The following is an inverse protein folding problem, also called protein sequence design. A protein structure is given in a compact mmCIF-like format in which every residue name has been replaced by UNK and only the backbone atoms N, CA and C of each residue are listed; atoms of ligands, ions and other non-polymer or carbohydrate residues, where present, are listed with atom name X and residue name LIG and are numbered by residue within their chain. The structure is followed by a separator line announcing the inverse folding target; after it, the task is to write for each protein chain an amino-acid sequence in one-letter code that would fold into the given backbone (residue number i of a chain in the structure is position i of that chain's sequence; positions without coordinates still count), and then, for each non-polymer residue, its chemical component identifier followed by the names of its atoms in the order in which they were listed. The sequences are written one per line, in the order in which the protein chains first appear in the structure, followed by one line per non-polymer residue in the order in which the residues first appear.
data_IF_870261561829
#
_entry.id   IF_870261561829
#
_cell.length_a   1.000
_cell.length_b   1.000
_cell.length_c   1.000
_cell.angle_alpha   90.00
_cell.angle_beta   90.00
_cell.angle_gamma   90.00
#
_symmetry.space_group_name_H-M   'P 1'
#
loop_
_entity.id
_entity.type
_entity.pdbx_description
1 polymer ?
#
# COMPACT_ATOMS: atom_id res chain seq x y z
N UNK A 1 25.00 -1.17 11.08
CA UNK A 1 24.94 -0.93 10.04
C UNK A 1 26.07 -0.50 9.17
N UNK A 2 26.68 -1.11 8.36
CA UNK A 2 28.02 -1.05 7.43
C UNK A 2 27.79 0.33 7.28
N UNK A 3 29.42 1.00 7.18
CA UNK A 3 30.02 2.21 6.75
C UNK A 3 29.78 2.46 5.79
N UNK A 4 29.85 1.36 4.91
CA UNK A 4 29.54 1.37 2.96
C UNK A 4 28.26 1.95 3.02
N UNK A 5 27.34 1.34 4.05
CA UNK A 5 25.65 1.70 3.96
C UNK A 5 25.46 3.48 3.16
N UNK A 6 25.94 3.91 5.02
CA UNK A 6 26.02 5.42 4.79
C UNK A 6 26.64 6.36 3.82
N UNK A 7 27.61 5.79 2.98
CA UNK A 7 28.25 5.96 1.95
C UNK A 7 27.43 5.87 0.31
N UNK A 8 27.01 4.94 0.27
CA UNK A 8 26.02 4.58 -0.62
C UNK A 8 24.69 5.51 -0.72
N UNK A 9 24.42 5.44 0.52
CA UNK A 9 23.07 6.28 0.91
C UNK A 9 23.45 7.60 0.48
N UNK A 10 24.19 8.04 1.07
CA UNK A 10 25.25 9.68 0.97
C UNK A 10 24.97 10.23 -0.22
N UNK A 11 25.91 8.92 -1.28
CA UNK A 11 26.01 9.76 -2.53
C UNK A 11 24.58 9.69 -3.37
N UNK A 12 23.10 8.65 -3.00
CA UNK A 12 21.68 8.58 -3.12
C UNK A 12 21.19 10.01 -2.83
N UNK A 13 21.55 10.50 -1.90
CA UNK A 13 21.21 12.37 -1.47
C UNK A 13 21.49 13.23 -1.95
N UNK A 14 22.82 12.92 -2.63
CA UNK A 14 23.73 14.03 -3.14
C UNK A 14 22.76 14.16 -4.61
N UNK A 15 22.60 13.28 -5.46
CA UNK A 15 21.70 12.86 -6.72
C UNK A 15 19.91 13.30 -6.64
N UNK A 16 19.33 12.83 -5.70
CA UNK A 16 18.16 12.99 -5.16
C UNK A 16 17.98 13.17 -4.17
N UNK A 17 17.79 14.79 -3.88
CA UNK A 17 16.95 15.67 -2.85
C UNK A 17 16.17 15.12 -1.97
N UNK A 18 16.16 14.73 -0.55
CA UNK A 18 15.72 14.80 0.87
C UNK A 18 14.11 14.98 0.82
N UNK A 19 13.87 16.11 0.20
CA UNK A 19 12.47 16.30 0.40
C UNK A 19 11.37 15.38 -0.81
N UNK A 20 12.57 15.25 -2.30
CA UNK A 20 11.74 14.61 -3.06
C UNK A 20 11.66 12.95 -2.68
N UNK A 21 12.53 12.71 -2.42
CA UNK A 21 12.27 11.42 -1.61
C UNK A 21 11.09 11.00 -0.55
N UNK A 22 10.84 11.96 -0.14
CA UNK A 22 9.98 12.03 1.42
C UNK A 22 8.37 12.50 0.46
N UNK A 23 8.52 13.29 -0.94
CA UNK A 23 7.35 13.31 -1.25
C UNK A 23 6.84 12.13 -2.39
N UNK A 24 7.99 11.11 -2.81
CA UNK A 24 7.32 10.42 -3.64
C UNK A 24 6.70 9.07 -2.15
N UNK A 25 7.66 9.44 -1.48
CA UNK A 25 6.63 8.05 0.08
C UNK A 25 5.66 8.60 -0.10
N UNK A 26 5.31 10.31 0.43
CA UNK A 26 3.80 10.65 0.83
C UNK A 26 3.03 10.17 -0.40
N UNK A 27 3.24 10.61 -1.82
CA UNK A 27 2.47 9.99 -2.59
C UNK A 27 2.19 8.90 -3.09
N UNK A 28 3.05 7.56 -2.51
CA UNK A 28 2.93 6.10 -2.50
C UNK A 28 1.98 6.02 -1.15
N UNK A 29 2.07 6.24 0.22
CA UNK A 29 1.22 6.37 1.22
C UNK A 29 -0.30 6.75 0.64
N UNK A 30 -0.78 7.74 0.01
CA UNK A 30 -1.38 8.69 -0.17
C UNK A 30 -2.35 7.72 -1.45
N UNK A 31 -1.63 7.39 -1.79
CA UNK A 31 -1.75 5.67 -2.57
C UNK A 31 -2.46 5.09 -2.11
N UNK A 32 -1.85 4.33 -1.15
CA UNK A 32 -2.55 2.96 -0.74
C UNK A 32 -3.69 3.58 -0.07
N UNK A 33 -3.73 4.79 0.90
CA UNK A 33 -5.19 4.96 1.20
C UNK A 33 -5.88 5.20 0.66
N UNK A 34 -6.01 6.73 -0.53
CA UNK A 34 -7.26 6.29 -1.44
C UNK A 34 -7.66 4.86 -1.81
N UNK A 35 -7.14 4.10 -1.72
CA UNK A 35 -7.11 3.37 -2.03
C UNK A 35 -8.09 2.00 -1.65
N UNK A 36 -7.82 2.23 -0.69
CA UNK A 36 -8.76 1.39 0.99
C UNK A 36 -9.63 2.71 1.37
N UNK A 37 -9.77 3.78 1.08
CA UNK A 37 -10.83 4.84 1.79
C UNK A 37 -11.93 4.23 0.61
N UNK A 38 -11.57 4.15 -1.04
CA UNK A 38 -12.28 3.89 -1.95
C UNK A 38 -13.16 2.84 -1.90
N UNK A 39 -12.62 1.48 -1.41
CA UNK A 39 -13.40 0.09 -1.13
C UNK A 39 -14.62 0.09 -0.52
N UNK A 40 -14.73 0.76 0.51
CA UNK A 40 -16.37 0.95 0.67
C UNK A 40 -17.29 2.01 -0.03
N UNK A 41 -16.94 2.86 -0.57
CA UNK A 41 -17.14 3.68 -1.52
C UNK A 41 -17.13 2.82 -2.83
N UNK A 42 -16.79 2.29 -3.39
CA UNK A 42 -17.51 1.42 -4.21
C UNK A 42 -18.80 0.60 -4.95
N UNK A 43 -19.12 0.26 -3.15
CA UNK A 43 -20.40 -0.21 -3.11
C UNK A 43 -21.51 0.83 -3.77
N UNK A 44 -21.21 2.37 -3.39
CA UNK A 44 -22.31 3.93 -3.38
C UNK A 44 -21.58 4.00 -5.05
N UNK A 45 -20.73 3.72 -5.79
CA UNK A 45 -20.25 4.07 -6.55
C UNK A 45 -20.68 3.69 -7.72
N UNK A 46 -21.54 2.14 -7.57
CA UNK A 46 -22.42 1.71 -8.65
C UNK A 46 -23.80 2.63 -8.67
N UNK A 47 -24.25 3.37 -7.94
CA UNK A 47 -25.48 4.37 -7.73
C UNK A 47 -24.78 5.86 -8.18
N UNK A 48 -23.85 5.99 -8.06
CA UNK A 48 -23.04 6.95 -8.44
C UNK A 48 -22.30 7.73 -9.67
N UNK A 49 -22.30 6.79 -10.53
CA UNK A 49 -22.01 7.44 -12.27
C UNK A 49 -20.60 7.26 -12.85
N UNK A 50 -20.36 7.43 -13.83
CA UNK A 50 -19.09 7.53 -14.72
C UNK A 50 -18.32 8.32 -14.17
N UNK A 51 -19.09 9.74 -13.89
CA UNK A 51 -17.91 10.90 -13.36
C UNK A 51 -17.13 10.29 -12.20
N UNK A 52 -17.64 9.42 -10.97
CA UNK A 52 -16.29 8.63 -10.31
C UNK A 52 -15.12 8.07 -10.82
N UNK A 53 -15.57 7.39 -11.47
CA UNK A 53 -14.66 6.53 -12.37
C UNK A 53 -13.97 7.24 -13.19
N UNK A 54 -14.23 8.46 -13.77
CA UNK A 54 -13.32 9.09 -14.45
C UNK A 54 -12.17 9.84 -13.61
N UNK A 55 -12.88 10.24 -12.68
CA UNK A 55 -12.10 11.02 -11.30
C UNK A 55 -11.17 9.70 -10.99
N UNK A 56 -11.21 8.83 -10.44
CA UNK A 56 -10.52 7.73 -10.24
C UNK A 56 -9.66 7.55 -10.65
N UNK A 57 -9.66 7.34 -12.35
CA UNK A 57 -8.76 7.07 -12.98
C UNK A 57 -7.81 7.87 -13.31
N UNK A 58 -8.29 9.45 -13.40
CA UNK A 58 -7.33 10.63 -13.76
C UNK A 58 -6.21 10.68 -12.22
N UNK A 59 -6.57 10.39 -10.80
CA UNK A 59 -6.21 10.13 -9.71
C UNK A 59 -4.89 9.18 -10.27
N UNK A 60 -5.14 7.96 -10.40
CA UNK A 60 -4.59 6.91 -10.60
C UNK A 60 -3.35 6.72 -11.91
N UNK A 61 -3.89 7.92 -12.78
CA UNK A 61 -2.52 8.34 -13.97
C UNK A 61 -1.51 9.15 -13.20
N UNK A 62 -1.92 10.27 -12.46
CA UNK A 62 -1.10 11.34 -11.94
C UNK A 62 -0.23 10.39 -11.17
N UNK A 63 -1.02 9.47 -10.02
CA UNK A 63 0.12 8.75 -9.20
C UNK A 63 0.91 7.70 -9.83
N UNK A 64 0.62 6.72 -11.22
CA UNK A 64 1.42 6.28 -12.16
C UNK A 64 2.84 6.92 -12.55
N UNK A 65 2.38 8.39 -12.98
CA UNK A 65 3.21 9.24 -13.44
C UNK A 65 4.52 9.70 -12.42
N UNK A 66 3.91 9.76 -11.29
CA UNK A 66 5.00 10.00 -10.17
C UNK A 66 5.70 8.68 -9.59
N UNK A 67 5.37 7.53 -9.93
CA UNK A 67 6.22 6.74 -9.51
C UNK A 67 6.94 6.37 -11.22
N UNK A 68 6.36 6.43 -12.18
CA UNK A 68 7.24 6.72 -13.26
C UNK A 68 8.82 7.19 -13.00
N UNK A 69 8.62 8.29 -12.99
CA UNK A 69 9.46 9.91 -12.45
C UNK A 69 10.13 9.13 -11.54
N UNK A 70 9.93 8.72 -10.20
CA UNK A 70 10.87 8.04 -9.23
C UNK A 70 11.69 6.49 -10.33
N UNK A 71 10.93 5.79 -10.91
CA UNK A 71 11.55 5.21 -11.30
C UNK A 71 12.65 5.05 -12.16
N UNK A 72 12.79 6.03 -13.31
CA UNK A 72 13.40 6.88 -13.81
C UNK A 72 14.58 7.27 -13.26
N UNK A 73 14.35 7.94 -12.14
CA UNK A 73 15.67 8.56 -11.40
C UNK A 73 16.63 7.80 -10.80
N UNK A 74 15.99 6.55 -10.30
CA UNK A 74 16.69 5.18 -9.48
C UNK A 74 17.33 4.88 -10.64
N UNK A 75 16.86 4.74 -11.71
CA UNK A 75 17.75 4.03 -12.60
C UNK A 75 19.54 4.54 -13.46
N UNK A 76 18.90 5.65 -13.27
CA UNK A 76 20.33 6.86 -13.86
C UNK A 76 21.13 7.04 -12.51
N UNK A 77 21.18 6.27 -10.84
CA UNK A 77 21.95 6.63 -10.27
C UNK A 77 22.16 5.18 -9.91
N UNK A 78 22.13 4.17 -11.07
CA UNK A 78 22.47 2.62 -10.92
C UNK A 78 24.01 2.93 -11.66
N UNK A 79 23.88 3.09 -13.16
CA UNK A 79 26.10 3.42 -13.31
C UNK A 79 26.85 4.10 -12.25
N UNK A 80 26.63 5.40 -11.90
CA UNK A 80 27.61 6.20 -10.58
C UNK A 80 27.60 5.21 -9.70
N UNK A 81 26.90 4.32 -9.03
CA UNK A 81 26.81 3.63 -7.91
C UNK A 81 27.69 2.09 -7.88
N UNK A 82 27.56 1.62 -9.19
CA UNK A 82 28.22 0.10 -9.98
C UNK A 82 29.65 0.91 -10.03
N UNK A 83 30.11 1.77 -10.41
CA UNK A 83 31.12 2.30 -10.73
C UNK A 83 32.35 2.95 -9.45
N UNK A 84 31.56 3.15 -8.45
CA UNK A 84 31.90 3.58 -7.00
C UNK A 84 32.24 3.01 -6.46
N UNK A 85 31.65 1.72 -6.10
CA UNK A 85 31.46 0.43 -5.17
C UNK A 85 32.06 -1.01 -5.94
N UNK A 86 32.63 -1.41 -5.09
CA UNK A 86 33.05 -3.01 -5.75
C UNK A 86 32.37 -3.65 -5.48
N UNK A 87 31.90 -4.72 -6.91
CA UNK A 87 31.26 -5.81 -6.47
C UNK A 87 30.65 -6.71 -5.36
N UNK A 88 31.52 -6.62 -4.17
CA UNK A 88 31.96 -7.50 -3.42
C UNK A 88 30.98 -7.19 -2.65
N UNK A 89 31.27 -5.40 -1.94
CA UNK A 89 31.15 -4.72 -1.40
C UNK A 89 29.41 -4.18 -1.51
N UNK A 90 29.11 -4.22 -2.75
CA UNK A 90 27.45 -4.12 -3.24
C UNK A 90 26.53 -5.23 -2.47
N UNK A 91 27.50 -7.14 -2.88
CA UNK A 91 26.87 -7.71 -2.65
C UNK A 91 27.00 -8.13 -1.12
N UNK A 92 27.98 -7.96 -0.08
CA UNK A 92 27.78 -8.16 1.20
C UNK A 92 26.74 -6.99 1.95
N UNK A 93 26.72 -5.47 1.53
CA UNK A 93 25.71 -4.92 1.68
C UNK A 93 24.24 -5.14 1.37
N UNK A 94 23.90 -5.52 0.47
CA UNK A 94 22.97 -6.42 0.25
C UNK A 94 22.30 -7.44 0.69
N UNK A 95 23.17 -8.30 1.26
CA UNK A 95 22.69 -8.89 2.15
C UNK A 95 22.35 -8.46 3.78
N UNK A 96 23.16 -7.54 3.52
CA UNK A 96 23.09 -6.96 5.42
C UNK A 96 21.79 -6.30 5.25
N UNK A 97 21.65 -5.25 4.10
CA UNK A 97 19.98 -4.70 3.62
C UNK A 97 19.02 -5.78 4.16
N UNK A 98 19.08 -7.01 3.24
CA UNK A 98 18.15 -7.98 3.42
C UNK A 98 18.03 -8.61 4.94
N UNK A 99 18.57 -8.94 5.61
CA UNK A 99 18.75 -9.32 7.01
C UNK A 99 18.19 -8.62 7.80
N UNK A 100 18.32 -7.12 7.55
CA UNK A 100 17.91 -5.92 8.37
C UNK A 100 16.88 -6.21 8.30
N UNK A 101 16.04 -5.94 6.72
CA UNK A 101 14.75 -5.73 6.22
C UNK A 101 13.65 -6.68 6.70
N UNK A 102 14.46 -8.45 6.88
CA UNK A 102 13.71 -9.81 7.22
C UNK A 102 13.05 -9.46 8.57
N UNK A 103 13.96 -9.25 9.58
CA UNK A 103 13.44 -8.50 10.52
C UNK A 103 11.70 -8.16 10.83
N UNK A 104 11.97 -6.90 9.94
CA UNK A 104 10.72 -5.78 9.91
C UNK A 104 9.46 -7.11 9.25
N UNK A 105 9.69 -7.66 8.27
CA UNK A 105 8.87 -8.21 7.74
C UNK A 105 8.51 -9.78 8.56
N UNK A 106 9.25 -9.95 9.09
CA UNK A 106 8.46 -11.29 10.46
C UNK A 106 8.33 -10.49 11.91
N UNK A 107 8.66 -9.32 12.06
CA UNK A 107 7.62 -8.77 12.86
C UNK A 107 6.16 -8.40 12.23
N UNK A 108 6.46 -7.75 11.60
CA UNK A 108 4.85 -7.82 11.01
C UNK A 108 3.77 -8.98 10.16
N UNK A 109 4.45 -10.02 10.12
CA UNK A 109 3.83 -11.43 10.28
C UNK A 109 3.49 -11.93 11.50
N UNK A 110 4.29 -11.47 12.42
CA UNK A 110 4.19 -12.12 14.19
C UNK A 110 2.77 -10.64 14.51
N UNK A 111 2.58 -9.54 14.30
CA UNK A 111 1.31 -8.36 14.33
C UNK A 111 0.69 -8.89 14.19
N UNK A 112 0.67 -9.56 12.30
CA UNK A 112 -0.82 -10.07 11.86
C UNK A 112 -1.60 -11.19 12.32
N UNK A 113 -0.23 -12.26 13.36
CA UNK A 113 -0.79 -13.17 13.57
C UNK A 113 -1.77 -12.52 15.12
N UNK A 114 -1.19 -11.78 16.00
CA UNK A 114 -1.97 -11.08 16.97
C UNK A 114 -3.18 -10.79 16.45
N UNK A 115 -3.15 -9.59 15.61
CA UNK A 115 -4.73 -9.05 14.68
C UNK A 115 -5.71 -9.95 14.52
N UNK A 116 -5.07 -11.22 14.07
CA UNK A 116 -6.24 -12.15 13.53
C UNK A 116 -6.62 -12.53 14.68
N UNK A 117 -5.90 -13.19 15.80
CA UNK A 117 -6.52 -13.46 17.39
C UNK A 117 -7.93 -12.50 17.94
N UNK A 118 -7.21 -10.96 17.33
CA UNK A 118 -7.92 -10.51 18.06
C UNK A 118 -9.64 -10.29 17.38
N UNK A 119 -9.29 -10.23 15.90
CA UNK A 119 -10.47 -10.00 14.91
C UNK A 119 -11.43 -11.73 15.03
N UNK A 120 -10.76 -12.78 15.29
CA UNK A 120 -11.53 -13.92 16.01
C UNK A 120 -12.53 -13.72 17.17
N UNK A 121 -11.60 -12.98 18.11
CA UNK A 121 -12.20 -13.15 19.08
C UNK A 121 -13.25 -11.78 19.18
N UNK A 122 -13.18 -10.41 18.78
CA UNK A 122 -14.35 -9.81 17.99
C UNK A 122 -15.26 -10.36 17.52
N UNK A 123 -15.30 -11.32 16.66
CA UNK A 123 -16.25 -11.87 16.18
C UNK A 123 -16.85 -12.78 16.78
N UNK A 124 -16.24 -13.64 17.86
CA UNK A 124 -16.72 -14.98 18.66
C UNK A 124 -17.88 -14.17 19.39
N UNK A 125 -17.45 -12.66 20.05
CA UNK A 125 -18.19 -12.18 21.00
C UNK A 125 -19.47 -11.37 20.44
N UNK A 126 -19.23 -11.43 18.76
CA UNK A 126 -20.19 -10.78 18.13
C UNK A 126 -21.53 -11.76 18.33
N UNK A 127 -20.67 -12.96 17.75
CA UNK A 127 -21.79 -14.47 17.32
C UNK A 127 -22.78 -14.50 18.78
N UNK A 128 -21.86 -14.54 19.71
CA UNK A 128 -22.68 -14.92 21.04
C UNK A 128 -23.40 -13.73 21.33
N UNK A 129 -23.36 -12.41 21.46
CA UNK A 129 -24.50 -11.29 21.44
C UNK A 129 -25.37 -11.16 20.64
N UNK A 130 -25.28 -12.22 19.26
CA UNK A 130 -26.10 -12.00 18.39
C UNK A 130 -27.04 -13.63 18.65
N UNK A 131 -26.86 -14.61 19.00
CA UNK A 131 -27.29 -15.30 19.33
C UNK A 131 -28.38 -15.12 20.28
N UNK A 132 -27.34 -14.78 21.63
CA UNK A 132 -28.25 -14.04 22.36
C UNK A 132 -29.57 -13.21 22.24
N UNK A 133 -29.26 -11.91 21.38
CA UNK A 133 -30.45 -11.10 20.95
C UNK A 133 -31.65 -12.17 20.26
N UNK A 134 -31.46 -12.90 19.63
CA UNK A 134 -32.13 -13.58 19.17
C UNK A 134 -33.01 -14.31 19.94
N UNK A 135 -32.30 -15.02 21.24
CA UNK A 135 -32.71 -16.23 21.97
C UNK A 135 -33.86 -15.44 22.86
N UNK A 136 -33.78 -13.51 23.37
CA UNK A 136 -33.97 -12.77 23.99
C UNK A 136 -35.68 -12.27 23.13
N UNK A 137 -35.27 -12.77 22.00
CA UNK A 137 -36.65 -12.49 20.88
C UNK A 137 -37.79 -13.27 20.64
N UNK A 138 -37.16 -14.53 20.77
CA UNK A 138 -37.83 -16.16 20.59
C UNK A 138 -39.01 -16.32 21.71
N UNK A 139 -38.39 -16.13 22.68
CA UNK A 139 -38.91 -16.32 24.30
C UNK A 139 -40.14 -15.85 24.70
N UNK A 140 -40.67 -14.07 24.09
CA UNK A 140 -41.87 -13.62 24.61
C UNK A 140 -42.90 -13.80 23.79
N UNK A 141 -43.03 -14.51 22.62
CA UNK A 141 -44.17 -14.88 21.23
C UNK A 141 -45.37 -15.05 21.79
N UNK A 142 -45.73 -13.67 22.19
CA UNK A 142 -47.42 -13.04 22.35
C UNK A 142 -48.02 -12.56 21.72
N UNK A 143 -49.00 -13.37 20.84
CA UNK A 143 -49.45 -12.82 19.33
C UNK A 143 -49.85 -11.51 18.58
N UNK A 144 -49.38 -10.25 19.54
CA UNK A 144 -50.04 -8.68 18.87
C UNK A 144 -49.36 -7.68 20.06
N UNK A 145 -48.47 -8.35 20.25
CA UNK A 145 -47.37 -7.11 20.26
C UNK A 145 -45.87 -7.03 19.26
N UNK A 146 -45.99 -7.99 18.52
CA UNK A 146 -45.34 -8.40 17.71
C UNK A 146 -44.75 -7.22 16.58
N UNK A 147 -45.17 -6.47 15.64
CA UNK A 147 -45.33 -5.70 14.87
C UNK A 147 -44.01 -4.52 15.57
N UNK A 148 -44.29 -3.97 16.38
CA UNK A 148 -43.63 -2.60 16.90
C UNK A 148 -42.99 -3.45 18.54
N UNK A 149 -42.39 -4.95 18.40
CA UNK A 149 -41.25 -5.04 19.26
C UNK A 149 -39.95 -5.65 18.30
N UNK A 150 -40.94 -6.56 16.73
CA UNK A 150 -39.89 -6.43 15.49
C UNK A 150 -39.20 -5.69 15.18
N UNK A 151 -40.02 -4.61 15.10
CA UNK A 151 -39.51 -3.09 14.05
C UNK A 151 -38.27 -2.90 14.79
N UNK A 152 -38.53 -2.62 16.24
CA UNK A 152 -37.17 -2.38 17.70
C UNK A 152 -36.14 -3.07 17.75
N UNK A 153 -36.56 -4.76 17.52
CA UNK A 153 -35.72 -5.41 17.45
C UNK A 153 -34.97 -5.77 16.13
N UNK A 154 -35.41 -5.61 15.12
CA UNK A 154 -34.61 -5.17 13.91
C UNK A 154 -33.67 -4.38 13.56
N UNK A 155 -34.08 -3.05 14.55
CA UNK A 155 -33.58 -2.04 14.37
C UNK A 155 -32.27 -1.96 15.40
N UNK A 156 -31.94 -2.91 16.11
CA UNK A 156 -31.36 -3.18 17.28
C UNK A 156 -30.29 -4.27 16.72
N UNK A 157 -31.00 -4.87 16.10
CA UNK A 157 -30.34 -6.02 15.46
C UNK A 157 -29.44 -5.30 14.43
N UNK A 158 -29.82 -4.37 13.61
CA UNK A 158 -28.92 -3.31 12.83
C UNK A 158 -27.93 -2.74 13.42
N UNK A 159 -28.01 -1.95 14.62
CA UNK A 159 -27.34 -1.42 15.11
C UNK A 159 -26.53 -2.37 15.33
N UNK A 160 -26.06 -3.53 16.36
CA UNK A 160 -25.34 -4.24 16.73
C UNK A 160 -24.19 -4.73 15.30
N UNK A 161 -24.99 -5.15 13.85
CA UNK A 161 -23.78 -5.19 13.30
C UNK A 161 -23.23 -3.85 12.74
N UNK A 162 -24.15 -2.69 12.42
CA UNK A 162 -23.81 -1.45 12.39
C UNK A 162 -21.94 -1.01 13.02
N UNK A 163 -22.33 -1.15 14.73
CA UNK A 163 -21.05 -1.83 15.26
C UNK A 163 -20.11 -2.55 15.15
N UNK A 164 -20.21 -3.77 14.96
CA UNK A 164 -19.35 -4.97 14.32
C UNK A 164 -18.52 -4.60 13.18
N UNK A 165 -19.28 -3.96 11.85
CA UNK A 165 -18.50 -3.61 10.66
C UNK A 165 -17.66 -2.33 11.11
N UNK A 166 -18.07 -1.30 11.95
CA UNK A 166 -17.46 0.03 12.83
C UNK A 166 -16.04 -0.71 13.06
N UNK A 167 -16.13 -1.58 13.81
CA UNK A 167 -14.88 -2.28 14.71
C UNK A 167 -14.35 -3.04 13.67
N UNK A 168 -14.30 -4.06 12.84
CA UNK A 168 -13.85 -4.67 11.93
C UNK A 168 -12.73 -3.19 11.05
N UNK A 169 -13.67 -2.57 10.90
CA UNK A 169 -13.49 -1.44 9.61
C UNK A 169 -12.08 -0.57 10.59
N UNK A 170 -11.88 -0.62 11.74
CA UNK A 170 -10.87 0.30 12.52
C UNK A 170 -9.87 -0.86 13.34
N UNK A 171 -10.46 -2.20 13.23
CA UNK A 171 -8.91 -3.10 13.20
C UNK A 171 -8.42 -3.24 11.93
N UNK A 172 -8.84 -2.70 10.83
CA UNK A 172 -8.31 -3.17 9.35
C UNK A 172 -7.57 -1.71 9.34
N UNK A 173 -8.20 -0.34 9.65
CA UNK A 173 -7.65 0.66 9.59
C UNK A 173 -6.73 0.98 10.12
N UNK A 174 -5.98 0.15 11.88
CA UNK A 174 -5.17 0.02 12.52
C UNK A 174 -3.90 -0.61 11.79
N UNK A 175 -4.17 -1.91 11.49
CA UNK A 175 -3.22 -2.92 10.89
C UNK A 175 -2.55 -2.13 9.60
N UNK A 176 -3.46 -1.71 8.29
CA UNK A 176 -2.96 -0.55 7.53
C UNK A 176 -2.28 -0.11 8.07
N UNK A 177 -2.68 1.42 8.87
CA UNK A 177 -1.95 2.32 9.24
C UNK A 177 -0.21 1.88 9.43
N UNK A 178 0.00 0.87 10.66
CA UNK A 178 0.79 -0.12 11.43
C UNK A 178 1.84 -0.45 9.88
N UNK A 179 1.37 -0.87 9.17
CA UNK A 179 1.92 -1.06 7.80
C UNK A 179 2.91 0.32 7.41
N UNK A 180 1.95 1.21 7.08
CA UNK A 180 2.65 2.03 6.61
C UNK A 180 3.69 2.46 7.39
N UNK A 181 3.68 2.97 8.64
CA UNK A 181 4.53 3.16 9.57
C UNK A 181 6.18 2.45 9.36
N UNK A 182 5.74 0.82 9.00
CA UNK A 182 7.29 -0.02 8.74
C UNK A 182 7.55 0.83 7.60
N UNK A 183 6.53 0.55 6.81
CA UNK A 183 7.01 1.02 5.34
C UNK A 183 8.13 2.36 5.35
N UNK A 184 7.46 3.16 6.23
CA UNK A 184 7.77 5.03 6.22
C UNK A 184 9.16 4.74 6.44
N UNK A 185 9.40 3.71 8.17
CA UNK A 185 10.94 3.29 8.30
C UNK A 185 11.68 2.72 7.67
N UNK A 186 11.47 1.96 6.88
CA UNK A 186 12.31 1.39 6.03
C UNK A 186 12.77 1.08 4.70
N UNK A 187 11.91 2.79 4.24
CA UNK A 187 11.83 3.35 3.09
C UNK A 187 13.27 2.91 2.12
N UNK A 188 14.21 4.00 3.35
CA UNK A 188 15.62 4.74 2.78
C UNK A 188 16.36 3.02 2.77
N UNK A 189 16.15 2.15 3.51
CA UNK A 189 16.80 0.60 3.53
C UNK A 189 16.02 0.31 1.78
N UNK A 190 15.20 0.43 1.61
CA UNK A 190 14.56 -1.04 0.70
C UNK A 190 14.84 0.08 -0.36
N UNK A 191 15.10 1.65 -0.61
CA UNK A 191 15.57 2.40 -1.99
C UNK A 191 17.17 2.09 -2.08
N UNK A 192 18.13 1.96 -0.74
CA UNK A 192 19.45 1.39 -1.09
C UNK A 192 19.48 0.26 -2.22
N UNK A 193 18.40 -0.80 -1.11
CA UNK A 193 18.78 -2.29 -1.65
C UNK A 193 18.46 -2.47 -3.15
N UNK A 194 16.80 -1.48 -3.75
CA UNK A 194 16.43 -1.51 -5.37
C UNK A 194 17.77 -0.98 -5.96
N UNK A 195 18.43 0.29 -5.40
CA UNK A 195 19.57 0.39 -6.71
C UNK A 195 20.79 -0.07 -6.82
N UNK A 196 20.91 -0.72 -5.75
CA UNK A 196 21.99 -2.34 -5.35
C UNK A 196 21.81 -3.31 -6.61
N UNK A 197 20.42 -3.88 -6.40
CA UNK A 197 19.71 -5.06 -7.37
C UNK A 197 19.58 -4.28 -8.63
N UNK A 198 19.33 -3.30 -9.03
CA UNK A 198 19.96 -2.88 -9.90
C UNK A 198 20.91 -2.58 -10.95
N UNK A 199 22.12 -2.82 -10.12
CA UNK A 199 23.31 -2.76 -10.29
C UNK A 199 23.80 -4.17 -10.52
N UNK A 200 23.39 -5.24 -9.76
CA UNK A 200 23.83 -6.81 -9.82
C UNK A 200 23.08 -6.89 -11.65
N UNK A 201 21.71 -6.43 -11.77
CA UNK A 201 20.99 -6.91 -12.93
C UNK A 201 21.44 -6.03 -14.13
N UNK A 202 22.45 -5.33 -13.89
CA UNK A 202 23.03 -4.37 -15.41
C UNK A 202 22.01 -3.58 -15.97
N UNK A 203 20.78 -3.75 -15.46
CA UNK A 203 19.16 -2.62 -15.72
C UNK A 203 19.65 -1.42 -16.15
N UNK A 204 20.55 -1.26 -17.21
CA UNK A 204 20.83 -0.18 -18.01
C UNK A 204 19.74 0.34 -18.63
N UNK A 205 18.72 1.34 -18.04
CA UNK A 205 17.66 1.80 -18.86
C UNK A 205 18.94 3.19 -19.76
N UNK A 206 19.21 2.86 -21.17
CA UNK A 206 19.70 3.71 -22.31
C UNK A 206 18.90 5.27 -22.27
N UNK A 207 17.90 5.37 -21.63
CA UNK A 207 17.18 7.06 -21.64
C UNK A 207 17.89 8.10 -21.55
N UNK A 208 19.31 8.04 -20.66
CA UNK A 208 20.06 9.28 -20.68
C UNK A 208 21.01 9.56 -21.81
N UNK A 209 21.14 8.50 -23.18
CA UNK A 209 21.54 8.60 -24.45
C UNK A 209 20.29 9.70 -25.49
N UNK A 210 19.27 9.71 -25.14
CA UNK A 210 18.04 9.84 -25.81
C UNK A 210 17.58 11.16 -25.76
N UNK A 211 17.49 11.86 -27.21
CA UNK A 211 16.84 13.17 -26.97
C UNK A 211 15.80 13.14 -26.42
N UNK A 212 15.61 14.40 -25.53
CA UNK A 212 14.21 15.63 -24.60
C UNK A 212 13.21 14.84 -25.59
N UNK A 213 12.77 14.88 -26.36
CA UNK A 213 11.74 14.50 -27.30
C UNK A 213 11.33 13.17 -27.01
N UNK A 214 11.89 11.95 -27.13
CA UNK A 214 12.37 10.78 -27.49
C UNK A 214 12.05 10.01 -26.02
N UNK A 215 13.08 10.98 -24.67
CA UNK A 215 12.18 10.53 -23.64
C UNK A 215 10.91 11.14 -22.81
N UNK A 216 10.42 12.18 -23.77
CA UNK A 216 9.33 12.81 -23.69
C UNK A 216 7.97 11.44 -23.91
N UNK A 217 8.00 10.99 -25.03
CA UNK A 217 7.63 10.31 -25.64
C UNK A 217 7.41 8.60 -24.80
N UNK A 218 8.62 8.18 -24.84
CA UNK A 218 8.93 7.48 -23.75
C UNK A 218 8.15 7.37 -23.11
N UNK A 219 7.92 8.36 -21.52
CA UNK A 219 7.32 8.61 -20.27
C UNK A 219 5.68 8.53 -20.80
N UNK A 220 5.14 9.04 -21.68
CA UNK A 220 4.04 8.91 -22.03
C UNK A 220 3.64 7.67 -22.90
N UNK A 221 4.25 6.91 -23.34
CA UNK A 221 3.89 5.79 -24.02
C UNK A 221 3.69 4.69 -22.76
N UNK A 222 4.72 4.78 -22.07
CA UNK A 222 4.88 3.81 -20.77
C UNK A 222 3.50 4.41 -19.70
N UNK A 223 3.31 5.85 -19.35
CA UNK A 223 2.18 6.09 -18.64
C UNK A 223 0.99 5.73 -18.87
N UNK A 224 0.53 5.97 -20.33
CA UNK A 224 -0.86 5.62 -21.00
C UNK A 224 -0.98 3.70 -21.60
N UNK A 225 0.19 3.13 -21.38
CA UNK A 225 0.63 1.59 -21.14
C UNK A 225 0.31 1.52 -23.27
N UNK A 226 0.38 2.34 -23.66
CA UNK A 226 0.37 2.20 -25.37
C UNK A 226 1.31 1.14 -25.73
N UNK A 227 2.15 1.01 -25.46
CA UNK A 227 3.01 -0.48 -26.01
C UNK A 227 2.53 -1.41 -25.51
N UNK A 228 1.26 -1.40 -24.63
CA UNK A 228 1.41 -2.93 -24.19
C UNK A 228 -0.12 -2.93 -25.17
N UNK A 229 -0.99 -1.63 -25.22
CA UNK A 229 -2.39 -2.11 -25.80
C UNK A 229 -1.75 -2.58 -27.41
N UNK A 230 -1.13 -1.71 -28.20
CA UNK A 230 -0.88 -2.63 -29.71
C UNK A 230 -0.41 -3.72 -29.29
N UNK A 231 0.07 -4.25 -28.53
CA UNK A 231 0.17 -5.96 -28.63
C UNK A 231 -1.35 -7.09 -28.39
N UNK A 232 -2.53 -6.30 -28.00
CA UNK A 232 -3.79 -6.71 -27.61
C UNK A 232 -4.58 -6.63 -28.44
N UNK A 233 -4.12 -5.34 -29.45
CA UNK A 233 -5.32 -5.01 -30.52
C UNK A 233 -4.60 -5.66 -31.94
#
# INVERSE_FOLDING_TARGET
MSYTYHLVFKKIQQQISTPVLIALQLAQIIMYTAIVFSIPNIIETLQYGYRYLINFGIILLILRGVYLYSKYKIYSLTPTIENDFDKADRQLLIKEIEESLKKYVDFAKWSCGILATVLALVTNIFVTIFIKSIDDIVSPLQKQAIINELSQATQNIGDIFIVFFVLVICILGIVLLYYFILQLLTYNKRLVLKVLKNCEYSIKYDIDSLSWWKKTLFFINELFFLDYLKKIL
#
